data_IF_723436250219
#
_entry.id   IF_723436250219
#
_cell.length_a   1.000
_cell.length_b   1.000
_cell.length_c   1.000
_cell.angle_alpha   90.00
_cell.angle_beta   90.00
_cell.angle_gamma   90.00
#
_symmetry.space_group_name_H-M   'P 1'
#
loop_
_entity.id
_entity.type
_entity.pdbx_description
1 polymer ?
#
# COMPACT_ATOMS: atom_id res chain seq x y z
N UNK A 1 40.08 2.26 -5.57
CA UNK A 1 39.03 1.20 -6.14
C UNK A 1 37.89 1.70 -5.10
N UNK A 2 37.15 2.43 -6.09
CA UNK A 2 35.43 3.06 -6.42
C UNK A 2 34.89 1.72 -5.79
N UNK A 3 33.66 2.05 -4.76
CA UNK A 3 32.71 1.32 -4.78
C UNK A 3 31.87 1.70 -5.98
N UNK A 4 31.01 0.43 -6.27
CA UNK A 4 30.05 1.17 -7.54
C UNK A 4 28.42 1.94 -6.65
N UNK A 5 28.45 2.84 -7.72
CA UNK A 5 27.10 3.51 -7.12
C UNK A 5 26.03 2.25 -7.26
N UNK A 6 25.02 1.61 -6.65
CA UNK A 6 23.72 1.03 -6.68
C UNK A 6 22.94 2.14 -7.46
N UNK A 7 23.11 1.89 -8.35
CA UNK A 7 21.85 2.67 -9.24
C UNK A 7 20.51 2.40 -9.16
N UNK A 8 19.84 2.69 -7.93
CA UNK A 8 18.53 2.71 -7.58
C UNK A 8 17.53 3.47 -9.17
N UNK A 9 16.92 2.41 -9.64
CA UNK A 9 15.70 2.36 -10.88
C UNK A 9 14.43 2.35 -9.86
N UNK A 10 14.19 3.53 -9.56
CA UNK A 10 13.17 4.01 -9.33
C UNK A 10 12.32 3.96 -10.66
N UNK A 11 12.17 2.61 -10.75
CA UNK A 11 10.77 2.02 -12.10
C UNK A 11 9.97 3.16 -11.90
N UNK A 12 9.88 3.94 -12.89
CA UNK A 12 8.24 5.03 -13.16
C UNK A 12 7.25 3.70 -13.12
N UNK A 13 6.67 3.48 -11.77
CA UNK A 13 5.08 2.72 -12.50
C UNK A 13 4.16 4.06 -13.45
N UNK A 14 4.12 3.06 -14.49
CA UNK A 14 3.35 3.82 -15.41
C UNK A 14 1.82 4.33 -15.05
N UNK A 15 1.79 5.47 -14.97
CA UNK A 15 0.16 5.85 -14.79
C UNK A 15 -0.54 4.39 -15.33
N UNK A 16 -1.32 4.06 -14.52
CA UNK A 16 -2.17 3.37 -14.71
C UNK A 16 -3.63 3.98 -15.13
N UNK A 17 -4.30 3.95 -16.16
CA UNK A 17 -5.67 4.09 -16.29
C UNK A 17 -6.27 3.68 -15.43
N UNK A 18 -6.96 3.94 -14.59
CA UNK A 18 -8.13 3.36 -13.17
C UNK A 18 -9.75 4.09 -14.17
N UNK A 19 -10.27 2.89 -15.03
CA UNK A 19 -11.54 3.16 -15.40
C UNK A 19 -12.67 2.43 -14.29
N UNK A 20 -13.77 2.55 -14.08
CA UNK A 20 -15.06 1.69 -13.23
C UNK A 20 -15.58 1.03 -13.73
N UNK A 21 -15.06 0.76 -15.24
CA UNK A 21 -15.43 -0.51 -16.01
C UNK A 21 -14.23 -1.47 -15.83
N UNK A 22 -13.11 -1.12 -15.18
CA UNK A 22 -12.10 -2.00 -15.51
C UNK A 22 -11.91 -3.13 -14.23
N UNK A 23 -11.68 -4.20 -14.42
CA UNK A 23 -12.42 -5.15 -13.11
C UNK A 23 -10.77 -6.40 -13.96
N UNK A 24 -10.16 -6.46 -12.30
CA UNK A 24 -9.07 -7.45 -12.20
C UNK A 24 -9.75 -8.77 -11.46
N UNK A 25 -10.55 -9.62 -11.47
CA UNK A 25 -10.45 -10.57 -10.44
C UNK A 25 -9.64 -11.33 -9.98
N UNK A 26 -9.46 -11.35 -8.34
CA UNK A 26 -8.87 -12.06 -7.79
C UNK A 26 -9.18 -13.65 -7.45
N UNK A 27 -8.43 -14.71 -8.02
CA UNK A 27 -8.36 -16.01 -7.22
C UNK A 27 -8.21 -16.29 -6.08
N UNK A 28 -9.37 -16.85 -5.31
CA UNK A 28 -9.00 -17.52 -4.01
C UNK A 28 -7.98 -18.67 -3.93
N UNK A 29 -7.23 -18.00 -2.73
CA UNK A 29 -5.86 -19.14 -2.70
C UNK A 29 -4.77 -18.77 -3.89
N UNK A 30 -5.03 -17.96 -4.33
CA UNK A 30 -4.00 -17.50 -5.23
C UNK A 30 -3.08 -15.99 -4.74
N UNK A 31 -1.78 -16.10 -4.48
CA UNK A 31 -1.37 -14.91 -4.38
C UNK A 31 -0.72 -13.83 -5.38
N UNK A 32 -1.10 -12.62 -5.00
CA UNK A 32 -0.86 -11.72 -5.90
C UNK A 32 0.22 -10.55 -5.08
N UNK A 33 0.98 -10.52 -6.08
CA UNK A 33 1.72 -8.53 -5.70
C UNK A 33 0.90 -7.25 -6.10
N UNK A 34 0.94 -6.76 -4.86
CA UNK A 34 0.38 -5.22 -5.50
C UNK A 34 1.23 -4.39 -4.65
N UNK A 35 1.04 -3.02 -5.51
CA UNK A 35 1.94 -2.09 -4.79
C UNK A 35 0.56 -0.78 -4.48
N UNK A 36 0.84 -0.33 -3.41
CA UNK A 36 -0.01 0.98 -3.04
C UNK A 36 0.60 2.14 -3.19
N UNK A 37 0.00 2.96 -4.03
CA UNK A 37 0.62 4.37 -3.76
C UNK A 37 -0.38 5.26 -2.44
N UNK A 38 0.89 5.64 -1.63
CA UNK A 38 0.53 6.45 -0.89
C UNK A 38 0.57 7.50 -1.12
N UNK A 39 -0.70 8.84 -0.77
CA UNK A 39 -0.39 10.03 -1.61
C UNK A 39 0.42 11.03 -0.35
N UNK A 40 0.68 12.04 -1.12
CA UNK A 40 2.08 12.66 -0.59
C UNK A 40 1.58 12.79 1.11
N UNK A 41 2.13 12.85 1.76
CA UNK A 41 2.44 13.29 3.20
C UNK A 41 3.78 13.90 3.72
N UNK A 42 3.97 14.80 4.28
CA UNK A 42 4.40 15.49 5.00
C UNK A 42 4.37 15.52 6.37
N UNK A 43 5.68 14.85 7.03
CA UNK A 43 5.28 13.94 7.92
C UNK A 43 6.95 14.48 9.15
N UNK A 44 6.87 15.06 10.24
CA UNK A 44 8.51 14.88 10.75
C UNK A 44 8.00 14.21 12.24
N UNK A 45 8.81 13.06 12.29
CA UNK A 45 8.67 12.07 13.55
C UNK A 45 9.97 12.77 14.09
N UNK A 46 9.59 13.05 15.48
CA UNK A 46 10.54 13.07 16.67
C UNK A 46 11.30 12.34 17.25
N UNK A 47 11.77 12.57 17.97
CA UNK A 47 12.74 11.82 18.86
C UNK A 47 11.88 11.25 19.57
N UNK A 48 11.79 9.77 19.59
CA UNK A 48 10.78 9.37 20.70
C UNK A 48 9.64 8.40 19.80
N UNK A 49 9.27 9.26 18.60
CA UNK A 49 8.25 8.95 17.66
C UNK A 49 8.59 7.92 17.25
N UNK A 50 7.52 6.75 16.50
CA UNK A 50 7.08 5.85 15.79
C UNK A 50 6.07 6.28 14.56
N UNK A 51 6.29 5.60 13.13
CA UNK A 51 5.60 5.24 12.41
C UNK A 51 4.78 4.12 12.46
N UNK A 52 3.36 3.97 12.33
CA UNK A 52 2.19 2.46 12.68
C UNK A 52 1.96 2.33 10.88
N UNK A 53 2.40 1.46 10.51
CA UNK A 53 1.46 1.01 8.90
C UNK A 53 0.78 0.05 9.55
N UNK A 54 -0.58 0.81 9.22
CA UNK A 54 -1.61 -0.35 9.32
C UNK A 54 -2.85 -0.62 7.91
N UNK A 55 -2.75 -2.01 7.62
CA UNK A 55 -3.85 -2.39 6.48
C UNK A 55 -4.88 -3.20 7.32
N UNK A 56 -5.86 -2.48 6.31
CA UNK A 56 -7.50 -2.98 6.72
C UNK A 56 -8.29 -3.26 5.42
N UNK A 57 -9.28 -4.24 5.61
CA UNK A 57 -9.91 -4.59 4.37
C UNK A 57 -11.50 -3.74 4.46
N UNK A 58 -11.44 -2.73 5.83
CA UNK A 58 -12.25 -1.96 6.26
C UNK A 58 -11.85 -0.34 6.27
N UNK A 59 -12.30 0.40 5.94
CA UNK A 59 -12.08 1.95 6.53
C UNK A 59 -11.69 2.21 8.07
N UNK A 60 -10.24 2.66 7.96
CA UNK A 60 -9.54 2.61 9.62
C UNK A 60 -10.24 4.20 9.61
N UNK A 61 -9.83 4.41 11.06
CA UNK A 61 -9.57 5.89 11.75
C UNK A 61 -9.36 6.46 10.94
N UNK A 62 -9.75 7.58 10.23
CA UNK A 62 -9.74 8.96 9.48
C UNK A 62 -10.70 8.96 8.42
N UNK A 63 -11.13 8.37 7.94
CA UNK A 63 -12.44 7.75 7.29
C UNK A 63 -13.70 8.91 7.57
N UNK A 64 -13.71 9.21 8.88
CA UNK A 64 -14.44 10.14 8.97
C UNK A 64 -16.33 9.89 8.83
N UNK A 65 -17.03 10.42 8.22
CA UNK A 65 -18.10 10.64 7.64
C UNK A 65 -18.16 9.84 6.13
N UNK A 66 -16.68 9.78 5.26
CA UNK A 66 -16.64 9.28 4.30
C UNK A 66 -16.48 7.77 4.11
N UNK A 67 -17.17 7.13 4.79
CA UNK A 67 -17.60 5.65 5.04
C UNK A 67 -17.43 4.48 3.36
N UNK A 68 -17.44 3.47 3.09
CA UNK A 68 -17.20 2.79 2.04
C UNK A 68 -18.34 1.47 2.63
N UNK A 69 -19.08 1.71 3.16
CA UNK A 69 -20.36 0.74 3.74
C UNK A 69 -21.26 0.21 3.19
N UNK A 70 -21.86 0.93 1.86
CA UNK A 70 -22.92 0.81 1.23
C UNK A 70 -22.74 -0.93 0.38
N UNK A 71 -23.86 -1.27 0.98
CA UNK A 71 -24.56 -2.76 0.67
C UNK A 71 -24.66 -3.18 -0.33
N UNK A 72 -25.17 -1.80 -1.87
CA UNK A 72 -24.62 -2.16 -3.10
C UNK A 72 -23.69 -2.25 -3.54
N UNK A 73 -22.99 -1.43 -3.40
CA UNK A 73 -21.15 -1.21 -3.48
C UNK A 73 -20.34 -1.66 -3.13
N UNK A 74 -20.58 -2.73 -2.01
CA UNK A 74 -19.83 -3.62 -1.03
C UNK A 74 -20.90 -4.64 -0.81
N UNK A 75 -21.47 -5.44 -1.12
CA UNK A 75 -22.15 -6.62 -1.04
C UNK A 75 -21.48 -7.88 -0.40
N UNK A 76 -22.00 -7.93 0.53
CA UNK A 76 -21.16 -9.14 1.71
C UNK A 76 -20.61 -10.69 0.77
N UNK A 77 -21.58 -10.86 -0.50
CA UNK A 77 -21.31 -11.87 -1.45
C UNK A 77 -20.02 -12.02 -1.92
N UNK A 78 -19.31 -10.41 -2.16
CA UNK A 78 -18.44 -10.30 -2.97
C UNK A 78 -17.11 -9.88 -2.01
N UNK A 79 -17.68 -9.12 -1.13
CA UNK A 79 -16.68 -8.60 0.05
C UNK A 79 -16.13 -9.31 1.71
N UNK A 80 -17.33 -9.63 1.82
CA UNK A 80 -17.06 -11.10 3.16
C UNK A 80 -15.32 -12.00 2.70
N UNK A 81 -15.53 -11.86 3.89
CA UNK A 81 -14.33 -12.92 3.65
C UNK A 81 -12.97 -12.51 5.04
N UNK A 82 -11.75 -13.58 4.80
CA UNK A 82 -10.45 -13.22 5.29
C UNK A 82 -9.24 -13.10 4.15
N UNK A 83 -8.53 -11.86 4.49
CA UNK A 83 -7.55 -11.40 3.59
C UNK A 83 -6.18 -11.81 4.90
N UNK A 84 -4.89 -12.51 3.80
CA UNK A 84 -4.20 -12.49 4.04
C UNK A 84 -2.85 -11.69 3.86
N UNK A 85 -1.97 -11.28 4.22
CA UNK A 85 -0.64 -11.02 3.86
C UNK A 85 0.11 -11.76 4.07
N UNK A 86 1.34 -12.58 3.07
CA UNK A 86 2.15 -13.36 3.11
C UNK A 86 3.83 -12.72 3.23
N UNK A 87 4.34 -13.17 4.20
CA UNK A 87 5.77 -12.77 4.50
C UNK A 87 6.69 -14.09 4.66
N UNK A 88 7.72 -14.18 4.42
CA UNK A 88 9.00 -15.42 4.34
C UNK A 88 9.72 -15.40 2.63
N UNK A 89 10.13 -16.34 2.66
CA UNK A 89 11.19 -16.84 1.91
C UNK A 89 10.10 -16.79 0.22
N UNK A 90 10.63 -15.07 -0.77
CA UNK A 90 9.95 -15.43 -2.16
C UNK A 90 8.91 -14.04 -1.97
N UNK A 91 8.57 -13.66 -0.63
CA UNK A 91 7.41 -12.81 -0.42
C UNK A 91 8.72 -11.63 0.34
N UNK A 92 8.76 -10.81 -0.70
CA UNK A 92 9.04 -9.47 -0.07
C UNK A 92 7.83 -8.55 -0.19
N UNK A 93 8.12 -8.39 1.49
CA UNK A 93 7.04 -6.93 1.85
C UNK A 93 7.72 -5.47 2.15
N UNK A 94 7.75 -4.48 1.62
CA UNK A 94 8.55 -3.30 2.29
C UNK A 94 7.08 -1.80 1.84
N UNK A 95 8.16 -0.87 2.10
CA UNK A 95 7.78 0.43 1.66
C UNK A 95 8.83 1.42 1.86
N UNK A 96 8.32 1.81 0.75
CA UNK A 96 9.47 3.12 0.41
C UNK A 96 9.04 4.40 0.86
N UNK A 97 9.75 5.06 1.69
CA UNK A 97 9.97 5.97 2.29
C UNK A 97 10.78 7.71 1.43
N UNK A 98 10.03 8.55 1.28
CA UNK A 98 10.47 9.88 0.63
C UNK A 98 11.38 10.47 1.86
N UNK A 99 12.55 9.47 2.65
CA UNK A 99 12.88 10.01 3.69
C UNK A 99 13.78 11.68 2.74
N UNK A 100 13.36 12.96 4.23
CA UNK A 100 14.61 13.64 3.41
C UNK A 100 15.64 13.76 4.49
N UNK A 101 16.69 13.99 3.69
CA UNK A 101 18.13 13.82 4.69
C UNK A 101 17.98 15.33 5.84
N UNK A 102 18.03 14.87 6.95
CA UNK A 102 18.92 16.38 8.07
C UNK A 102 20.23 16.66 7.74
N UNK A 103 20.48 18.16 8.09
CA UNK A 103 21.40 18.05 7.96
C UNK A 103 22.27 17.59 9.28
N UNK A 104 23.01 16.60 9.04
CA UNK A 104 24.28 16.15 9.92
C UNK A 104 25.22 16.91 10.33
#
# INVERSE_FOLDING_TARGET
MGLPALSMKLARQRIREYRSSDVLPVENGVIYECDFELWPTNVVVEAGGWLVFKVSSVDTEGAGLFKHISPTDRPLSKFEGTNYIHFGEGHENYIVLPIIPGDS
#
